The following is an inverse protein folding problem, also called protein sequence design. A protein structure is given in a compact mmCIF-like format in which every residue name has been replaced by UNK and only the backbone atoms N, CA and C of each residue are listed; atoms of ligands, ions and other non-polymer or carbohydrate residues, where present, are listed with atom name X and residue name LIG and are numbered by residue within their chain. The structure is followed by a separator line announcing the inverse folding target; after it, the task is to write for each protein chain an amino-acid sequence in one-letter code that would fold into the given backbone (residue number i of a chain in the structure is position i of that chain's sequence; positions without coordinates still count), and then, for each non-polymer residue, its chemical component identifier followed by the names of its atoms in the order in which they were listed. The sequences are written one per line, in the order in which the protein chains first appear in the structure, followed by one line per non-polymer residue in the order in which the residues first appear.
data_IF_670856368371
#
_entry.id   IF_670856368371
#
_cell.length_a   1.000
_cell.length_b   1.000
_cell.length_c   1.000
_cell.angle_alpha   90.00
_cell.angle_beta   90.00
_cell.angle_gamma   90.00
#
_symmetry.space_group_name_H-M   'P 1'
#
loop_
_entity.id
_entity.type
_entity.pdbx_description
1 polymer ?
#
# COMPACT_ATOMS: atom_id res chain seq x y z
N UNK A 1 5.70 -39.81 8.99
CA UNK A 1 6.30 -39.04 9.05
C UNK A 1 5.43 -37.95 8.79
N UNK A 2 4.64 -37.28 9.26
CA UNK A 2 3.29 -36.53 8.52
C UNK A 2 4.12 -35.05 8.36
N UNK A 3 3.96 -35.29 7.19
CA UNK A 3 4.49 -33.72 6.44
C UNK A 3 3.66 -32.15 7.03
N UNK A 4 3.67 -31.64 7.91
CA UNK A 4 2.97 -30.80 8.40
C UNK A 4 3.33 -29.64 7.35
N UNK A 5 2.22 -29.55 6.31
CA UNK A 5 1.67 -28.19 5.67
C UNK A 5 1.61 -27.36 6.71
N UNK A 6 2.57 -26.37 6.24
CA UNK A 6 2.64 -25.26 7.16
C UNK A 6 1.53 -24.39 7.11
N UNK A 7 0.65 -23.50 7.38
CA UNK A 7 -0.60 -22.82 7.71
C UNK A 7 -0.90 -21.71 6.89
N UNK A 8 -2.11 -21.87 6.04
CA UNK A 8 -2.10 -20.68 4.82
C UNK A 8 -1.72 -19.40 5.23
N UNK A 9 -1.47 -19.32 6.26
CA UNK A 9 -1.22 -17.73 6.75
C UNK A 9 0.28 -17.46 6.60
N UNK A 10 1.41 -18.59 6.28
CA UNK A 10 2.66 -18.38 6.52
C UNK A 10 3.30 -18.47 5.14
N UNK A 11 2.11 -19.09 3.94
CA UNK A 11 2.40 -19.17 3.07
C UNK A 11 1.93 -17.45 2.21
N UNK A 12 1.37 -17.03 2.96
CA UNK A 12 0.82 -15.67 2.30
C UNK A 12 0.70 -14.47 3.63
N UNK A 13 1.88 -14.01 3.20
CA UNK A 13 2.51 -12.75 4.93
C UNK A 13 1.77 -11.95 4.53
N UNK A 14 1.00 -11.19 3.65
CA UNK A 14 0.09 -10.11 3.12
C UNK A 14 -0.96 -9.90 3.64
N UNK A 15 -1.54 -11.57 3.98
CA UNK A 15 -2.91 -11.95 4.34
C UNK A 15 -2.82 -11.80 5.76
N UNK A 16 -2.11 -12.13 6.23
CA UNK A 16 -1.84 -12.08 7.78
C UNK A 16 -1.63 -11.05 8.33
N UNK A 17 -0.90 -10.63 7.79
CA UNK A 17 -0.78 -8.52 7.89
C UNK A 17 -2.27 -7.98 7.83
N UNK A 18 -2.89 -8.48 6.38
CA UNK A 18 -4.19 -7.74 6.30
C UNK A 18 -4.98 -7.80 7.50
N UNK A 19 -5.14 -9.46 7.96
CA UNK A 19 -5.78 -9.90 8.99
C UNK A 19 -5.49 -9.11 10.51
N UNK A 20 -4.21 -9.20 10.47
CA UNK A 20 -3.99 -8.52 12.10
C UNK A 20 -4.34 -7.01 11.93
N UNK A 21 -3.98 -6.19 10.92
CA UNK A 21 -4.60 -4.69 10.73
C UNK A 21 -5.99 -4.38 11.20
N UNK A 22 -7.08 -5.51 10.42
CA UNK A 22 -8.09 -5.48 10.62
C UNK A 22 -8.68 -5.46 12.36
N UNK A 23 -7.96 -6.74 12.50
CA UNK A 23 -8.33 -6.91 14.26
C UNK A 23 -7.83 -5.65 14.42
N UNK A 24 -6.80 -5.18 14.86
CA UNK A 24 -6.01 -3.87 15.69
C UNK A 24 -7.56 -2.94 15.08
N UNK A 25 -7.90 -2.49 14.02
CA UNK A 25 -9.11 -1.80 14.06
C UNK A 25 -10.12 -1.65 14.89
N UNK A 26 -10.63 -2.92 14.68
CA UNK A 26 -11.91 -3.27 15.16
C UNK A 26 -11.77 -2.73 16.88
N UNK A 27 -10.74 -3.26 17.74
CA UNK A 27 -10.54 -3.06 18.83
C UNK A 27 -9.75 -1.57 19.20
N UNK A 28 -9.39 -0.88 18.16
CA UNK A 28 -9.45 0.75 18.22
C UNK A 28 -9.85 1.73 18.27
N UNK A 29 -11.64 1.71 18.13
CA UNK A 29 -12.82 2.31 18.72
C UNK A 29 -12.98 3.06 19.63
N UNK A 30 -12.47 2.12 20.69
CA UNK A 30 -12.96 2.03 21.93
C UNK A 30 -12.20 2.79 23.10
N UNK A 31 -10.86 3.18 23.22
CA UNK A 31 -9.95 3.97 24.11
C UNK A 31 -8.95 4.48 22.94
N UNK A 32 -8.83 5.61 23.05
CA UNK A 32 -8.26 6.90 22.58
C UNK A 32 -7.39 7.50 23.71
N UNK A 33 -6.39 6.36 24.11
CA UNK A 33 -5.01 6.84 24.96
C UNK A 33 -3.93 6.43 24.17
N UNK A 34 -3.03 7.57 24.44
CA UNK A 34 -1.83 7.27 23.76
C UNK A 34 -1.00 6.60 23.60
N UNK A 35 -0.55 5.88 25.01
CA UNK A 35 -0.29 5.18 25.44
C UNK A 35 -0.47 3.73 24.48
N UNK A 36 -1.81 3.52 24.44
CA UNK A 36 -2.42 2.14 23.97
C UNK A 36 -2.47 2.55 22.58
N UNK A 37 -1.96 3.56 21.22
CA UNK A 37 -1.72 3.92 20.42
C UNK A 37 -0.19 3.68 20.26
N UNK A 38 0.75 3.88 20.95
CA UNK A 38 1.59 3.48 20.72
C UNK A 38 2.34 2.26 20.78
N UNK A 39 1.69 1.59 22.03
CA UNK A 39 1.62 -0.10 21.90
C UNK A 39 1.12 -0.88 20.52
N UNK A 40 -0.31 0.03 20.24
CA UNK A 40 -0.61 -0.52 18.98
C UNK A 40 0.54 -0.56 17.21
N UNK A 41 0.78 0.84 17.73
CA UNK A 41 2.02 0.86 16.52
C UNK A 41 3.07 0.30 16.91
N UNK A 42 3.42 -0.43 17.60
CA UNK A 42 4.92 -1.09 18.27
C UNK A 42 4.51 -2.41 17.69
N UNK A 43 3.27 -3.11 18.07
CA UNK A 43 2.49 -4.06 18.02
C UNK A 43 2.99 -5.02 16.30
N UNK A 44 2.52 -3.53 15.24
CA UNK A 44 1.64 -3.29 14.11
C UNK A 44 3.18 -3.73 13.53
N UNK A 45 4.45 -3.02 14.09
CA UNK A 45 5.55 -2.95 13.51
C UNK A 45 6.83 -4.68 13.83
N UNK A 46 6.11 -5.14 15.20
CA UNK A 46 6.74 -6.11 15.23
C UNK A 46 6.19 -7.45 14.65
N UNK A 47 5.00 -7.37 14.12
CA UNK A 47 4.33 -8.19 13.52
C UNK A 47 4.88 -8.05 11.89
N UNK A 48 5.19 -7.02 11.39
CA UNK A 48 5.59 -6.93 10.17
C UNK A 48 7.16 -7.45 9.56
N UNK A 49 7.49 -6.83 10.74
CA UNK A 49 9.32 -7.22 10.39
C UNK A 49 9.37 -8.71 10.99
N UNK A 50 8.43 -9.48 11.56
CA UNK A 50 8.52 -11.06 11.78
C UNK A 50 8.12 -11.33 10.43
N UNK A 51 6.79 -10.94 9.57
CA UNK A 51 6.12 -11.57 8.16
C UNK A 51 7.31 -10.92 7.06
N UNK A 52 8.10 -9.96 6.97
CA UNK A 52 8.71 -9.41 5.90
C UNK A 52 10.34 -9.35 5.95
N UNK A 53 10.83 -9.20 7.22
CA UNK A 53 11.97 -9.03 7.95
C UNK A 53 12.51 -7.60 7.78
N UNK A 54 13.39 -7.76 8.57
CA UNK A 54 13.65 -5.57 9.21
C UNK A 54 14.18 -5.03 8.19
N UNK A 55 14.72 -5.86 6.67
CA UNK A 55 15.05 -4.49 5.80
C UNK A 55 14.38 -4.16 4.84
N UNK A 56 12.75 -5.11 4.93
CA UNK A 56 12.05 -4.82 3.90
C UNK A 56 11.23 -3.66 4.67
N UNK A 57 10.48 -3.90 6.22
CA UNK A 57 10.36 -2.72 6.90
C UNK A 57 10.72 -1.70 6.88
N UNK A 58 12.22 -1.90 7.03
CA UNK A 58 13.12 -0.25 7.44
C UNK A 58 13.23 0.36 6.19
N UNK A 59 12.77 -0.66 4.71
CA UNK A 59 12.84 0.49 3.52
C UNK A 59 11.25 0.47 3.23
N UNK A 60 10.29 0.46 4.04
CA UNK A 60 8.77 0.70 4.13
C UNK A 60 8.57 2.00 5.02
N UNK A 61 9.13 2.42 6.05
CA UNK A 61 9.30 2.94 7.23
C UNK A 61 10.07 4.09 6.24
N UNK A 62 11.34 3.73 5.70
CA UNK A 62 11.75 5.12 5.07
C UNK A 62 10.79 5.76 3.81
N UNK A 63 10.20 5.01 3.22
CA UNK A 63 8.75 5.20 2.36
C UNK A 63 7.73 6.36 2.57
N UNK A 64 7.17 5.87 3.88
CA UNK A 64 6.13 6.53 4.98
C UNK A 64 6.86 8.09 5.02
N UNK A 65 7.96 8.31 5.32
CA UNK A 65 8.71 9.30 6.04
C UNK A 65 8.76 10.04 4.78
N UNK A 66 9.88 9.97 3.79
CA UNK A 66 9.99 10.94 2.70
C UNK A 66 9.56 10.89 1.42
N UNK A 67 8.58 9.95 1.25
CA UNK A 67 7.36 10.01 -0.03
C UNK A 67 6.40 10.60 0.52
N UNK A 68 5.78 11.63 -1.02
CA UNK A 68 4.75 11.98 -0.68
C UNK A 68 3.62 10.99 -1.41
N UNK A 69 2.51 10.63 -0.91
CA UNK A 69 1.47 9.29 -0.98
C UNK A 69 0.49 9.98 -1.38
N UNK A 70 0.11 10.16 -3.39
CA UNK A 70 -1.49 10.41 -3.23
C UNK A 70 -1.77 9.25 -3.21
N UNK A 71 -3.37 9.13 -3.40
CA UNK A 71 -4.75 7.99 -3.53
C UNK A 71 -5.66 8.88 -4.59
N UNK A 72 -5.77 8.40 -5.57
CA UNK A 72 -6.75 8.63 -6.39
C UNK A 72 -7.65 7.51 -6.12
N UNK A 73 -9.41 8.07 -6.27
CA UNK A 73 -10.31 6.71 -5.92
C UNK A 73 -11.13 7.18 -6.64
N UNK A 74 -11.63 6.39 -7.98
CA UNK A 74 -13.17 6.18 -8.41
C UNK A 74 -14.04 5.52 -7.69
N UNK A 75 -15.00 6.56 -7.32
CA UNK A 75 -15.88 6.30 -6.53
C UNK A 75 -16.80 5.14 -7.22
N UNK A 76 -17.09 5.85 -9.09
CA UNK A 76 -18.03 4.62 -9.55
C UNK A 76 -17.75 3.28 -9.61
N UNK A 77 -16.19 3.13 -10.16
CA UNK A 77 -15.70 1.53 -9.99
C UNK A 77 -15.08 1.23 -8.94
N UNK A 78 -14.96 1.91 -7.88
CA UNK A 78 -14.11 1.86 -6.26
C UNK A 78 -12.67 1.45 -6.87
N UNK A 79 -11.59 1.78 -7.49
CA UNK A 79 -11.03 1.69 -8.42
C UNK A 79 -9.73 2.37 -7.25
N UNK A 80 -8.53 1.87 -6.95
CA UNK A 80 -7.64 2.72 -6.24
C UNK A 80 -6.50 2.88 -6.61
N UNK A 81 -5.66 3.88 -7.32
CA UNK A 81 -4.21 4.10 -7.47
C UNK A 81 -3.46 4.79 -6.62
N UNK A 82 -2.46 4.59 -6.11
CA UNK A 82 -1.46 5.05 -4.96
C UNK A 82 -0.34 5.66 -6.33
N UNK A 83 0.11 6.67 -6.18
CA UNK A 83 0.72 7.46 -6.01
C UNK A 83 2.23 8.13 -5.55
N UNK A 84 3.40 6.91 -5.33
CA UNK A 84 4.18 7.94 -3.97
C UNK A 84 5.29 8.47 -5.31
N UNK A 85 5.52 9.64 -4.77
CA UNK A 85 6.92 10.57 -5.22
C UNK A 85 8.03 10.29 -4.23
N UNK A 86 9.09 10.09 -4.46
CA UNK A 86 10.13 11.07 -3.70
C UNK A 86 10.67 11.79 -3.75
N UNK A 87 10.64 12.41 -2.90
CA UNK A 87 11.33 13.74 -2.65
C UNK A 87 12.59 13.92 -2.87
N UNK A 88 12.99 14.73 -3.50
CA UNK A 88 14.83 14.86 -4.16
C UNK A 88 15.30 15.26 -2.83
N UNK A 89 15.93 14.73 -1.76
CA UNK A 89 16.69 14.70 -1.07
C UNK A 89 18.00 15.89 -1.59
N UNK A 90 17.56 17.15 -1.21
CA UNK A 90 18.21 18.51 -1.51
C UNK A 90 20.15 18.01 -1.09
N UNK A 91 20.65 17.20 -1.52
CA UNK A 91 22.47 16.96 -1.85
C UNK A 91 22.91 17.91 -2.33
N UNK A 92 23.61 18.51 -2.28
CA UNK A 92 24.44 19.64 -2.73
C UNK A 92 25.51 19.23 -3.67
N UNK A 93 25.22 19.98 -5.15
CA UNK A 93 25.49 19.36 -6.50
C UNK A 93 24.86 18.83 -7.48
N UNK A 94 24.30 19.55 -8.71
CA UNK A 94 24.43 19.53 -10.12
C UNK A 94 24.18 18.04 -10.40
N UNK A 95 22.57 17.94 -10.26
CA UNK A 95 21.71 17.51 -11.45
C UNK A 95 20.26 17.31 -11.41
N UNK A 96 19.77 18.23 -12.40
CA UNK A 96 18.10 18.04 -11.96
C UNK A 96 17.79 16.98 -12.45
N UNK A 97 17.37 15.93 -11.45
CA UNK A 97 16.72 14.53 -11.59
C UNK A 97 15.14 14.78 -11.06
N UNK A 98 14.52 14.33 -12.34
CA UNK A 98 13.34 14.60 -11.82
C UNK A 98 12.64 13.35 -10.98
N UNK A 99 11.81 13.78 -9.61
CA UNK A 99 11.41 13.30 -8.80
C UNK A 99 10.50 11.79 -9.44
N UNK A 100 11.49 11.00 -8.58
CA UNK A 100 10.96 9.49 -9.25
C UNK A 100 9.27 9.38 -8.46
N UNK A 101 8.46 8.39 -9.96
CA UNK A 101 7.30 7.83 -9.56
C UNK A 101 6.99 7.08 -9.35
N UNK A 102 6.49 6.66 -8.48
CA UNK A 102 5.97 4.59 -8.36
C UNK A 102 4.54 4.90 -8.11
N UNK A 103 3.48 4.06 -9.12
CA UNK A 103 2.12 3.53 -9.19
C UNK A 103 1.98 2.36 -8.34
N UNK A 104 1.11 2.44 -8.27
CA UNK A 104 0.75 0.89 -6.98
C UNK A 104 -0.63 0.47 -6.95
N UNK A 105 -1.14 -0.04 -7.05
CA UNK A 105 -2.81 -0.93 -6.99
C UNK A 105 -2.41 -1.27 -5.87
N UNK A 106 -3.89 -1.42 -5.01
CA UNK A 106 -3.93 -2.71 -3.92
C UNK A 106 -5.57 -3.15 -4.06
N UNK A 107 -5.93 -4.00 -3.60
CA UNK A 107 -7.06 -4.37 -3.50
C UNK A 107 -7.75 -3.82 -2.55
N UNK A 108 -9.37 -3.34 -3.22
CA UNK A 108 -10.07 -2.56 -2.68
C UNK A 108 -10.98 -3.71 -1.55
N UNK A 109 -10.59 -3.76 -0.11
CA UNK A 109 -11.72 -4.86 0.32
C UNK A 109 -13.20 -4.24 0.02
N UNK A 110 -14.01 -5.52 -0.40
CA UNK A 110 -15.27 -6.08 -0.40
C UNK A 110 -15.71 -6.06 0.92
N UNK A 111 -16.42 -5.04 1.33
CA UNK A 111 -17.27 -5.28 2.77
C UNK A 111 -18.57 -5.54 2.41
N UNK A 112 -18.67 -6.61 1.77
CA UNK A 112 -20.33 -7.40 1.78
C UNK A 112 -21.08 -7.12 2.81
N UNK A 113 -22.03 -6.26 2.83
CA UNK A 113 -22.54 -6.10 4.06
C UNK A 113 -23.98 -7.13 4.49
N UNK A 114 -23.77 -8.75 4.11
CA UNK A 114 -24.60 -9.47 4.12
C UNK A 114 -24.26 -10.75 5.01
N UNK A 115 -22.87 -11.29 5.41
CA UNK A 115 -22.76 -12.29 5.94
C UNK A 115 -21.47 -12.12 7.31
N UNK A 116 -21.27 -12.59 7.62
CA UNK A 116 -20.20 -12.76 9.19
C UNK A 116 -19.52 -13.53 9.10
N UNK A 117 -19.25 -14.50 7.72
CA UNK A 117 -18.31 -15.06 7.09
C UNK A 117 -17.30 -14.32 6.52
N UNK A 118 -16.30 -13.13 6.69
CA UNK A 118 -15.61 -13.06 5.73
C UNK A 118 -14.88 -13.87 4.85
N UNK A 119 -15.89 -14.25 3.73
CA UNK A 119 -14.90 -15.41 2.76
C UNK A 119 -13.88 -14.30 1.93
N UNK A 120 -12.97 -14.29 2.21
CA UNK A 120 -11.68 -13.84 1.52
C UNK A 120 -11.36 -14.16 0.38
N UNK A 121 -12.81 -14.37 -0.92
CA UNK A 121 -12.54 -14.75 -1.92
C UNK A 121 -12.29 -13.65 -3.56
N UNK A 122 -12.18 -12.64 -3.05
CA UNK A 122 -11.74 -11.68 -3.56
C UNK A 122 -10.04 -11.75 -3.38
N UNK A 123 -9.47 -13.13 -4.25
CA UNK A 123 -7.97 -12.35 -4.51
C UNK A 123 -7.87 -11.27 -5.33
N UNK A 124 -7.86 -9.86 -4.87
CA UNK A 124 -7.29 -8.86 -5.22
C UNK A 124 -5.74 -8.59 -6.01
N UNK A 125 -5.55 -8.50 -6.93
CA UNK A 125 -4.61 -8.21 -7.44
C UNK A 125 -3.59 -6.92 -6.83
N UNK A 126 -2.27 -7.14 -6.57
CA UNK A 126 -1.68 -6.14 -5.84
C UNK A 126 -0.50 -5.96 -6.75
N UNK A 127 -0.12 -4.62 -7.16
CA UNK A 127 0.66 -4.41 -8.48
C UNK A 127 1.59 -3.11 -7.65
N UNK A 128 2.72 -3.09 -7.64
CA UNK A 128 4.04 -1.83 -7.87
C UNK A 128 4.61 -1.27 -9.55
N UNK A 129 4.74 -0.77 -9.66
CA UNK A 129 5.37 -0.18 -10.71
C UNK A 129 7.00 -0.36 -10.69
N UNK A 130 7.87 -0.39 -9.37
CA UNK A 130 9.14 -0.56 -8.82
C UNK A 130 9.85 -1.94 -9.32
N UNK A 131 11.05 -1.61 -9.71
CA UNK A 131 11.83 -2.63 -10.36
C UNK A 131 11.92 -3.81 -9.47
N UNK A 132 12.39 -3.72 -8.04
CA UNK A 132 12.21 -5.03 -7.57
C UNK A 132 10.66 -5.92 -7.93
N UNK A 133 9.96 -4.94 -7.53
CA UNK A 133 7.97 -6.02 -7.55
C UNK A 133 8.38 -6.87 -9.11
N UNK A 134 8.77 -6.17 -10.22
CA UNK A 134 9.21 -6.79 -11.63
C UNK A 134 9.63 -8.09 -11.30
N UNK A 135 10.90 -7.69 -11.17
CA UNK A 135 12.33 -9.22 -10.53
C UNK A 135 11.59 -9.69 -9.55
N UNK A 136 11.52 -9.80 -8.79
CA UNK A 136 10.42 -10.93 -8.09
C UNK A 136 9.45 -11.41 -8.58
N UNK A 137 8.48 -10.61 -9.34
CA UNK A 137 7.41 -11.88 -10.02
C UNK A 137 8.13 -12.72 -10.95
N UNK A 138 9.40 -11.88 -11.97
CA UNK A 138 9.75 -12.96 -12.96
C UNK A 138 10.20 -14.43 -12.63
N UNK A 139 10.70 -13.66 -11.19
CA UNK A 139 11.29 -15.14 -10.28
C UNK A 139 10.98 -16.54 -10.01
N UNK A 140 9.68 -15.66 -9.76
CA UNK A 140 8.67 -17.02 -9.49
C UNK A 140 7.67 -17.65 -10.34
N UNK A 141 7.24 -17.13 -11.90
CA UNK A 141 7.00 -17.91 -12.87
C UNK A 141 7.31 -19.00 -13.56
N UNK A 142 8.58 -19.08 -13.06
CA UNK A 142 9.70 -19.99 -13.79
C UNK A 142 9.40 -21.23 -12.61
N UNK A 143 9.12 -21.45 -11.61
CA UNK A 143 9.86 -22.43 -10.61
C UNK A 143 8.98 -23.52 -10.40
N UNK A 144 7.21 -22.82 -10.60
CA UNK A 144 6.11 -23.25 -9.76
C UNK A 144 4.60 -23.15 -10.08
N UNK A 145 4.04 -23.97 -10.90
CA UNK A 145 3.17 -23.74 -11.91
C UNK A 145 1.82 -23.34 -10.70
N UNK A 146 1.87 -23.51 -9.51
CA UNK A 146 0.75 -23.01 -8.39
C UNK A 146 1.23 -21.96 -7.72
N UNK A 147 2.63 -21.43 -7.86
CA UNK A 147 2.76 -20.13 -6.91
C UNK A 147 2.05 -19.02 -7.69
N UNK A 148 1.32 -18.92 -7.13
CA UNK A 148 -0.01 -17.39 -7.72
C UNK A 148 1.21 -16.39 -7.61
N UNK A 149 0.93 -15.59 -8.58
CA UNK A 149 2.00 -14.15 -8.53
C UNK A 149 1.47 -13.07 -7.34
N UNK A 150 0.39 -13.36 -6.33
CA UNK A 150 -0.31 -12.49 -6.23
C UNK A 150 0.36 -12.43 -4.29
N UNK A 151 1.67 -12.70 -3.83
CA UNK A 151 2.27 -11.89 -2.51
C UNK A 151 3.66 -11.61 -2.63
N UNK A 152 3.81 -11.04 -3.47
CA UNK A 152 5.39 -10.57 -3.63
C UNK A 152 4.95 -9.41 -3.41
N UNK A 153 5.06 -8.94 -2.46
CA UNK A 153 4.82 -7.42 -1.43
C UNK A 153 7.09 -7.00 -1.77
N UNK A 154 6.60 -4.86 -2.24
CA UNK A 154 7.71 -4.75 -2.26
C UNK A 154 7.62 -3.78 -1.43
N UNK A 155 8.77 -2.81 -0.78
CA UNK A 155 8.55 -1.66 0.31
C UNK A 155 7.42 -0.42 0.27
N UNK A 156 6.94 -0.22 -1.19
CA UNK A 156 6.17 0.62 -1.63
C UNK A 156 4.37 -0.13 -0.96
N UNK A 157 4.49 -1.16 -1.45
CA UNK A 157 3.63 -1.81 -1.18
C UNK A 157 2.96 -2.03 0.10
N UNK A 158 4.01 -2.58 0.84
CA UNK A 158 4.07 -3.04 2.70
C UNK A 158 4.06 -1.06 3.35
N UNK A 159 4.66 -0.32 2.64
CA UNK A 159 4.23 1.07 3.29
C UNK A 159 2.75 1.22 3.64
N UNK A 160 2.30 1.29 1.82
CA UNK A 160 0.95 2.05 1.60
C UNK A 160 -0.23 0.48 2.76
N UNK A 161 -0.01 -0.22 2.76
CA UNK A 161 -0.77 -1.49 3.85
C UNK A 161 -0.14 -0.92 5.14
N UNK A 162 0.76 -0.80 5.69
CA UNK A 162 1.06 -0.32 7.08
C UNK A 162 0.86 1.20 7.40
N UNK A 163 0.41 2.08 6.31
CA UNK A 163 0.31 3.57 6.62
C UNK A 163 -1.10 3.66 7.35
N UNK A 164 -2.19 3.26 7.18
CA UNK A 164 -3.50 3.93 8.01
C UNK A 164 -3.30 3.26 9.64
N UNK A 165 -2.27 1.95 9.91
CA UNK A 165 -2.07 2.23 11.54
C UNK A 165 -0.99 2.51 11.78
N UNK A 166 -0.03 3.42 11.29
CA UNK A 166 1.14 4.16 11.69
C UNK A 166 0.82 5.71 11.60
N UNK A 167 0.08 5.65 11.11
CA UNK A 167 -0.05 7.24 10.68
C UNK A 167 -1.44 7.79 11.24
N UNK A 168 -1.98 7.61 11.88
CA UNK A 168 -3.15 7.84 12.49
C UNK A 168 -3.26 9.42 13.32
N UNK A 169 -3.58 10.52 12.24
CA UNK A 169 -4.68 11.68 12.90
C UNK A 169 -3.45 12.80 13.91
N UNK A 170 -2.98 12.80 13.37
CA UNK A 170 -1.73 14.04 14.33
C UNK A 170 -0.66 14.32 13.63
N UNK A 171 -1.05 15.39 12.36
CA UNK A 171 -0.72 16.88 12.36
C UNK A 171 0.90 16.55 11.65
N UNK A 172 2.49 15.70 12.00
CA UNK A 172 3.26 15.61 11.07
C UNK A 172 3.47 14.82 10.83
N UNK A 173 4.25 14.40 9.66
CA UNK A 173 5.41 14.01 8.91
C UNK A 173 4.78 13.23 7.15
N UNK A 174 3.78 12.59 7.05
CA UNK A 174 3.25 12.50 5.74
C UNK A 174 2.23 13.47 4.56
N UNK A 175 2.84 13.98 3.77
CA UNK A 175 1.71 14.99 3.26
C UNK A 175 1.16 13.31 1.68
N UNK A 176 -0.09 13.30 2.64
CA UNK A 176 -1.11 12.46 1.95
C UNK A 176 -2.17 13.58 1.67
N UNK A 177 -2.48 12.87 0.08
CA UNK A 177 -3.68 13.12 -0.87
C UNK A 177 -4.58 12.41 -0.89
N UNK A 178 -5.33 12.17 -0.40
CA UNK A 178 -7.08 11.96 -1.48
C UNK A 178 -7.38 12.31 -2.40
N UNK A 179 -7.87 12.07 -3.42
CA UNK A 179 -8.24 12.44 -4.46
C UNK A 179 -9.36 11.62 -4.71
N UNK A 180 -10.82 11.85 -4.59
CA UNK A 180 -11.68 11.43 -5.44
C UNK A 180 -12.25 11.88 -6.42
N UNK A 181 -12.47 10.85 -7.57
CA UNK A 181 -13.33 11.33 -9.17
C UNK A 181 -14.58 10.78 -9.43
N UNK A 182 -15.62 11.55 -9.89
CA UNK A 182 -16.89 10.95 -9.83
C UNK A 182 -17.06 10.38 -11.19
N UNK A 183 -16.51 10.11 -12.01
CA UNK A 183 -16.03 9.65 -13.36
C UNK A 183 -14.95 8.78 -13.36
N UNK A 184 -14.89 7.74 -14.08
CA UNK A 184 -13.83 7.38 -15.00
C UNK A 184 -12.54 8.16 -15.83
N UNK A 185 -13.08 8.62 -16.35
CA UNK A 185 -12.79 9.95 -17.46
C UNK A 185 -11.82 10.72 -16.13
N UNK A 186 -12.01 11.29 -15.40
CA UNK A 186 -11.56 11.98 -14.31
C UNK A 186 -11.04 11.30 -13.96
N UNK A 187 -10.42 9.87 -13.12
CA UNK A 187 -9.95 8.93 -12.82
C UNK A 187 -8.61 9.24 -13.92
N UNK A 188 -9.32 8.69 -15.12
CA UNK A 188 -7.85 8.73 -16.27
C UNK A 188 -7.11 9.74 -15.84
N UNK A 189 -7.52 11.13 -16.38
CA UNK A 189 -6.95 12.24 -16.80
C UNK A 189 -6.15 12.47 -15.14
N UNK A 190 -6.76 12.65 -13.67
CA UNK A 190 -5.74 12.57 -12.71
C UNK A 190 -4.74 11.73 -12.89
N UNK A 191 -4.90 10.23 -12.57
CA UNK A 191 -3.75 9.10 -13.18
C UNK A 191 -2.65 10.03 -14.30
N UNK A 192 -2.97 10.34 -15.07
CA UNK A 192 -2.21 10.60 -16.16
C UNK A 192 -1.40 12.49 -15.59
N UNK A 193 -2.10 12.52 -15.14
CA UNK A 193 -1.65 14.24 -14.62
C UNK A 193 -0.48 14.03 -13.56
N UNK A 194 -0.88 13.33 -12.57
CA UNK A 194 0.48 13.06 -11.74
C UNK A 194 1.46 12.24 -12.44
N UNK A 195 1.33 11.16 -13.25
CA UNK A 195 2.55 10.43 -14.09
C UNK A 195 3.07 11.51 -14.64
N UNK A 196 2.96 12.06 -15.66
CA UNK A 196 3.50 12.85 -16.82
C UNK A 196 3.72 13.89 -16.00
N UNK A 197 3.68 15.13 -15.29
CA UNK A 197 4.19 16.10 -14.68
C UNK A 197 3.09 17.42 -15.30
N UNK A 198 1.67 17.17 -16.12
CA UNK A 198 1.23 17.90 -16.29
C UNK A 198 1.24 19.37 -15.10
N UNK A 199 1.40 19.81 -15.20
CA UNK A 199 0.56 21.40 -14.36
C UNK A 199 -0.50 21.60 -15.33
N UNK A 200 -1.57 20.97 -15.24
CA UNK A 200 -2.65 21.47 -15.95
C UNK A 200 -3.00 22.48 -15.37
N UNK A 201 -2.89 23.15 -17.34
CA UNK A 201 -4.20 24.11 -17.58
C UNK A 201 -4.93 23.16 -17.84
N UNK A 202 -6.25 23.67 -17.15
CA UNK A 202 -7.76 22.58 -17.56
C UNK A 202 -8.02 23.35 -18.66
N UNK A 203 -7.80 22.99 -19.72
CA UNK A 203 -8.73 23.17 -21.34
C UNK A 203 -9.65 23.04 -21.09
N UNK A 204 -10.83 23.77 -20.28
CA UNK A 204 -11.78 24.23 -19.92
C UNK A 204 -12.83 23.87 -21.33
N UNK A 205 -13.26 23.05 -21.50
CA UNK A 205 -14.53 22.49 -22.87
C UNK A 205 -15.62 23.35 -22.17
N UNK A 206 -15.64 24.47 -22.88
CA UNK A 206 -17.42 25.66 -22.68
C UNK A 206 -17.82 24.23 -24.14
#
# INVERSE_FOLDING_TARGET
MTSLRPPQSALYPIIALDTFLQQQQQLGDEESNDTAILERKMLTLRVADSLFGASLLEGALTTLESDSITEIQAVTSRRRMFVLTKKQQRRRRSEQEEPSKYFCLLPVPVVSPKNDSVTNKSKGFLFCSCRAYFEKTKSTTMNSPQASTSYMVCKHLLALKLRPALLSSSGEGCRYQKTETATEEQFSEQVLKLLLGGDGECIGIQ
#
